data_IF_513397154942
#
_entry.id   IF_513397154942
#
_cell.length_a   1.000
_cell.length_b   1.000
_cell.length_c   1.000
_cell.angle_alpha   90.00
_cell.angle_beta   90.00
_cell.angle_gamma   90.00
#
_symmetry.space_group_name_H-M   'P 1'
#
loop_
_entity.id
_entity.type
_entity.pdbx_description
1 polymer ?
#
# COMPACT_ATOMS: atom_id res chain seq x y z
N UNK A 1 16.22 -1.20 -59.66
CA UNK A 1 16.68 -0.84 -58.70
C UNK A 1 15.44 0.33 -57.98
N UNK A 2 14.90 -0.17 -57.21
CA UNK A 2 13.87 0.81 -56.68
C UNK A 2 13.99 0.64 -55.15
N UNK A 3 14.41 1.83 -54.24
CA UNK A 3 14.91 1.82 -52.88
C UNK A 3 13.24 1.80 -52.31
N UNK A 4 13.54 0.59 -51.07
CA UNK A 4 12.45 0.39 -50.15
C UNK A 4 12.48 1.65 -48.94
N UNK A 5 12.21 2.55 -49.11
CA UNK A 5 12.24 3.38 -47.62
C UNK A 5 10.92 2.63 -46.65
N UNK A 6 11.67 2.64 -45.66
CA UNK A 6 10.30 1.98 -44.42
C UNK A 6 10.27 3.40 -43.61
N UNK A 7 9.36 3.85 -44.07
CA UNK A 7 9.50 5.10 -42.77
C UNK A 7 8.99 4.41 -41.67
N UNK A 8 9.39 4.43 -40.30
CA UNK A 8 8.73 3.77 -39.67
C UNK A 8 7.89 5.34 -38.44
N UNK A 9 6.37 5.16 -38.93
CA UNK A 9 5.47 5.89 -37.98
C UNK A 9 5.45 4.77 -36.22
N UNK A 10 6.35 5.47 -35.61
CA UNK A 10 6.19 5.30 -34.35
C UNK A 10 4.79 6.18 -33.70
N UNK A 11 3.93 5.58 -34.14
CA UNK A 11 2.25 6.06 -33.00
C UNK A 11 2.62 6.50 -31.30
N UNK A 12 3.09 7.03 -30.76
CA UNK A 12 2.93 7.37 -29.50
C UNK A 12 2.26 7.78 -28.99
N UNK A 13 1.53 6.62 -28.89
CA UNK A 13 -0.05 6.52 -27.75
C UNK A 13 0.54 7.19 -26.27
N UNK A 14 0.44 8.86 -26.25
CA UNK A 14 0.49 9.25 -24.81
C UNK A 14 -1.02 9.50 -24.01
N UNK A 15 -0.91 8.32 -23.47
CA UNK A 15 -1.43 7.98 -22.02
C UNK A 15 -2.13 9.47 -21.26
N UNK A 16 -2.73 10.07 -21.77
CA UNK A 16 -3.26 11.38 -20.73
C UNK A 16 -3.99 11.18 -19.57
N UNK A 17 -2.95 10.62 -18.66
CA UNK A 17 -3.24 10.52 -17.35
C UNK A 17 -3.68 11.96 -16.71
N UNK A 18 -5.28 12.82 -16.72
CA UNK A 18 -5.72 13.73 -16.05
C UNK A 18 -5.05 14.24 -14.86
N UNK A 19 -3.95 15.69 -15.33
CA UNK A 19 -3.41 16.18 -14.24
C UNK A 19 -4.22 16.81 -13.83
N UNK A 20 -4.23 16.48 -12.06
CA UNK A 20 -5.11 17.45 -11.62
C UNK A 20 -4.52 19.06 -11.14
N UNK A 21 -5.16 19.73 -11.47
CA UNK A 21 -5.16 21.06 -10.83
C UNK A 21 -4.34 21.07 -9.34
N UNK A 22 -4.41 19.74 -8.49
CA UNK A 22 -3.72 19.95 -7.21
C UNK A 22 -2.62 19.05 -7.00
N UNK A 23 -2.13 18.85 -7.74
CA UNK A 23 -0.94 17.84 -8.04
C UNK A 23 -0.13 16.71 -7.10
N UNK A 24 -1.81 15.95 -6.82
CA UNK A 24 -1.44 14.35 -5.72
C UNK A 24 -2.36 13.13 -6.25
N UNK A 25 -1.54 12.53 -6.46
CA UNK A 25 -2.45 10.98 -6.51
C UNK A 25 -3.92 10.91 -6.30
N UNK A 26 -4.31 10.54 -7.18
CA UNK A 26 -5.90 9.73 -6.56
C UNK A 26 -6.10 8.31 -7.05
N UNK A 27 -6.83 7.49 -6.73
CA UNK A 27 -6.84 6.00 -6.73
C UNK A 27 -8.33 5.72 -6.03
N UNK A 28 -9.20 5.01 -7.17
CA UNK A 28 -10.73 5.32 -6.52
C UNK A 28 -11.21 3.78 -6.96
N UNK A 29 -11.43 3.21 -5.82
CA UNK A 29 -12.04 2.02 -6.22
C UNK A 29 -13.53 2.34 -7.28
N UNK A 30 -13.98 1.30 -7.88
CA UNK A 30 -14.76 1.74 -9.02
C UNK A 30 -16.37 1.79 -8.80
N UNK A 31 -16.41 1.71 -7.72
CA UNK A 31 -18.12 1.75 -6.41
C UNK A 31 -18.13 2.66 -6.14
N UNK A 32 -16.54 3.49 -5.51
CA UNK A 32 -16.59 5.01 -4.55
C UNK A 32 -15.24 5.87 -5.27
N UNK A 33 -16.20 6.28 -6.62
CA UNK A 33 -15.24 7.55 -7.15
C UNK A 33 -16.14 9.06 -6.52
N UNK A 34 -15.27 9.85 -6.25
CA UNK A 34 -15.19 10.89 -5.29
C UNK A 34 -15.90 12.22 -6.89
N UNK A 35 -16.83 13.07 -6.65
CA UNK A 35 -16.79 13.61 -7.55
C UNK A 35 -16.09 15.10 -7.42
N UNK A 36 -15.56 16.34 -8.18
CA UNK A 36 -15.01 16.95 -7.43
C UNK A 36 -15.51 18.01 -6.89
N UNK A 37 -16.53 18.73 -6.26
CA UNK A 37 -16.68 18.74 -5.36
C UNK A 37 -17.39 18.34 -4.11
N UNK A 38 -16.87 16.62 -4.25
CA UNK A 38 -16.67 15.45 -3.03
C UNK A 38 -15.01 16.29 -2.64
N UNK A 39 -14.24 16.12 -3.53
CA UNK A 39 -12.87 15.98 -3.28
C UNK A 39 -12.35 17.49 -2.27
N UNK A 40 -13.14 18.45 -2.99
CA UNK A 40 -12.97 19.62 -1.92
C UNK A 40 -13.19 19.64 -0.41
N UNK A 41 -14.74 19.04 -0.56
CA UNK A 41 -14.50 19.22 1.23
C UNK A 41 -13.55 18.01 1.77
N UNK A 42 -13.65 16.91 0.67
CA UNK A 42 -12.46 16.20 1.80
C UNK A 42 -10.91 17.07 2.22
N UNK A 43 -10.36 17.45 1.38
CA UNK A 43 -9.50 18.11 1.13
C UNK A 43 -9.65 19.39 2.28
N UNK A 44 -10.67 20.19 2.45
CA UNK A 44 -11.13 21.24 2.99
C UNK A 44 -11.06 20.40 4.64
N UNK A 45 -11.70 19.22 4.90
CA UNK A 45 -11.40 18.56 6.27
C UNK A 45 -9.99 18.00 6.27
N UNK A 46 -9.52 17.59 5.36
CA UNK A 46 -8.02 17.53 5.55
C UNK A 46 -7.01 18.59 6.08
N UNK A 47 -7.22 19.18 5.51
CA UNK A 47 -6.41 20.75 6.14
C UNK A 47 -6.63 21.34 6.83
N UNK A 48 -8.05 21.04 7.32
CA UNK A 48 -8.61 21.46 9.04
C UNK A 48 -8.09 20.87 9.91
N UNK A 49 -8.09 19.36 9.45
CA UNK A 49 -7.08 17.98 10.41
C UNK A 49 -5.77 18.25 10.45
N UNK A 50 -5.01 19.42 9.61
CA UNK A 50 -3.43 19.78 10.09
C UNK A 50 -2.86 19.30 8.82
N UNK A 51 -3.32 18.18 8.16
CA UNK A 51 -2.47 17.41 6.89
C UNK A 51 -2.23 19.08 5.96
N UNK A 52 -1.30 19.78 5.73
CA UNK A 52 -1.12 20.92 5.07
C UNK A 52 -0.88 20.30 3.17
N UNK A 53 0.20 19.36 2.95
CA UNK A 53 0.37 19.06 2.00
C UNK A 53 0.00 17.34 2.03
N UNK A 54 -0.99 17.16 0.75
CA UNK A 54 -1.69 15.51 0.20
C UNK A 54 -0.45 15.50 -0.56
N UNK A 55 -0.45 13.87 -0.73
CA UNK A 55 0.33 13.43 -1.71
C UNK A 55 -0.75 12.11 -2.04
N UNK A 56 -1.50 12.21 -1.59
CA UNK A 56 -2.90 10.76 -2.24
C UNK A 56 -4.23 10.66 -1.31
N UNK A 57 -5.02 10.74 -2.20
CA UNK A 57 -6.96 10.67 -1.85
C UNK A 57 -7.05 9.35 -2.79
N UNK A 58 -7.40 8.42 -1.77
CA UNK A 58 -7.95 7.30 -2.16
C UNK A 58 -9.16 6.62 -1.83
N UNK A 59 -9.82 5.56 -1.93
CA UNK A 59 -11.23 5.28 -1.67
C UNK A 59 -10.77 3.50 -1.58
N UNK A 60 -11.29 2.87 -0.71
CA UNK A 60 -11.30 1.43 -0.52
C UNK A 60 -12.94 0.91 -0.26
N UNK A 61 -13.13 -0.10 0.01
CA UNK A 61 -14.25 -1.44 0.41
C UNK A 61 -13.94 -1.93 1.81
N UNK A 62 -14.69 -2.39 2.46
CA UNK A 62 -14.69 -2.67 3.94
C UNK A 62 -15.15 -3.41 4.17
N UNK A 63 -14.56 -4.63 3.41
CA UNK A 63 -15.25 -6.26 3.87
C UNK A 63 -15.26 -6.80 4.85
N UNK A 64 -16.05 -7.90 4.93
CA UNK A 64 -16.99 -8.27 3.96
C UNK A 64 -18.39 -7.37 3.93
N UNK A 65 -18.25 -5.68 4.09
CA UNK A 65 -19.56 -5.37 4.30
C UNK A 65 -19.66 -4.36 2.83
N UNK A 66 -20.77 -3.94 2.44
CA UNK A 66 -20.97 -2.64 1.40
C UNK A 66 -20.53 -1.62 1.72
N UNK A 67 -19.70 -1.49 2.73
CA UNK A 67 -19.18 0.08 3.39
C UNK A 67 -17.87 0.58 2.67
N UNK A 68 -17.71 1.85 2.06
CA UNK A 68 -16.59 2.47 1.38
C UNK A 68 -16.29 3.33 2.58
N UNK A 69 -14.75 3.46 2.80
CA UNK A 69 -13.63 4.53 3.07
C UNK A 69 -13.11 5.43 2.32
N UNK A 70 -12.96 6.57 2.69
CA UNK A 70 -11.73 7.75 2.18
C UNK A 70 -10.55 7.77 2.88
N UNK A 71 -9.45 7.26 2.48
CA UNK A 71 -8.24 7.45 3.09
C UNK A 71 -7.43 8.35 2.06
N UNK A 72 -6.64 9.72 3.40
CA UNK A 72 -5.91 10.17 2.71
C UNK A 72 -4.48 10.20 3.25
N UNK A 73 -3.17 10.69 2.30
CA UNK A 73 -1.71 10.13 2.58
C UNK A 73 -1.39 11.93 2.25
N UNK A 74 -0.89 12.45 3.67
CA UNK A 74 -0.08 13.35 3.71
C UNK A 74 1.29 13.12 3.20
N UNK A 75 2.09 14.36 2.54
CA UNK A 75 3.09 14.52 2.10
C UNK A 75 3.94 13.60 2.99
N UNK A 76 5.11 12.63 2.44
CA UNK A 76 6.02 11.85 2.99
C UNK A 76 7.52 12.65 3.85
N UNK A 77 7.77 12.37 5.09
CA UNK A 77 9.43 12.90 5.70
C UNK A 77 9.99 11.64 5.79
N UNK A 78 11.68 12.19 5.01
CA UNK A 78 12.22 11.03 5.43
C UNK A 78 13.61 11.19 6.38
N UNK A 79 13.86 10.97 7.12
CA UNK A 79 15.03 10.79 8.36
C UNK A 79 15.47 9.40 8.28
N UNK A 80 16.65 9.63 7.46
CA UNK A 80 17.31 8.45 7.15
C UNK A 80 16.74 7.33 6.67
N UNK A 81 16.65 6.17 7.14
CA UNK A 81 15.44 5.05 7.00
C UNK A 81 13.95 4.56 7.18
N UNK A 82 13.69 5.92 8.20
CA UNK A 82 12.62 5.84 8.45
C UNK A 82 11.74 6.63 7.68
N UNK A 83 10.67 6.61 7.02
CA UNK A 83 9.58 7.25 6.81
C UNK A 83 8.63 7.51 7.66
N UNK A 84 7.86 8.58 7.83
CA UNK A 84 6.63 8.63 8.22
C UNK A 84 5.34 9.73 7.23
N UNK A 85 4.21 9.50 7.47
CA UNK A 85 3.36 10.45 7.01
C UNK A 85 1.94 10.15 7.81
N UNK A 86 1.76 11.37 7.58
CA UNK A 86 0.14 11.30 8.11
C UNK A 86 -1.15 10.32 7.34
N UNK A 87 -1.91 9.93 7.75
CA UNK A 87 -3.12 9.27 7.40
C UNK A 87 -4.30 9.64 7.75
N UNK A 88 -5.50 9.80 7.25
CA UNK A 88 -7.02 10.29 7.68
C UNK A 88 -7.59 9.38 7.02
N UNK A 89 -8.10 8.80 7.87
CA UNK A 89 -9.84 8.08 7.41
C UNK A 89 -10.57 9.13 7.40
N UNK A 90 -11.19 9.46 6.11
CA UNK A 90 -12.50 10.29 6.00
C UNK A 90 -13.52 9.39 5.67
N UNK A 91 -15.12 9.21 6.90
CA UNK A 91 -16.28 8.86 6.04
C UNK A 91 -17.05 9.65 5.40
N UNK A 92 -17.71 9.26 4.58
CA UNK A 92 -19.01 9.75 3.95
C UNK A 92 -20.11 8.68 3.77
N UNK A 93 -21.01 9.49 4.63
CA UNK A 93 -22.51 9.34 5.15
C UNK A 93 -23.07 8.31 4.69
N UNK A 94 -23.11 8.50 2.70
CA UNK A 94 -23.91 7.37 2.04
C UNK A 94 -22.93 6.35 1.71
N UNK A 95 -21.93 6.04 1.98
CA UNK A 95 -20.80 4.99 1.68
C UNK A 95 -20.83 4.15 2.89
N UNK A 96 -21.07 4.71 4.19
CA UNK A 96 -20.77 4.14 5.66
C UNK A 96 -22.29 3.20 5.94
N UNK A 97 -21.89 2.59 6.95
CA UNK A 97 -22.81 2.06 8.01
C UNK A 97 -24.50 3.14 7.84
N UNK A 98 -25.73 2.26 7.87
CA UNK A 98 -26.70 3.11 7.76
C UNK A 98 -26.91 3.54 9.77
N UNK A 99 -27.36 5.31 10.39
CA UNK A 99 -27.67 5.54 11.69
C UNK A 99 -25.70 5.66 12.24
N UNK A 100 -24.52 5.70 10.73
CA UNK A 100 -23.69 5.55 11.34
C UNK A 100 -23.94 7.71 11.75
N UNK A 101 -23.00 8.06 12.93
CA UNK A 101 -22.43 9.64 13.17
C UNK A 101 -21.23 10.11 13.71
N UNK A 102 -21.01 11.35 13.14
CA UNK A 102 -19.19 11.67 13.81
C UNK A 102 -19.52 10.94 15.68
N UNK A 103 -18.39 10.94 15.58
CA UNK A 103 -17.81 10.60 16.80
C UNK A 103 -17.84 11.87 17.86
N UNK A 104 -17.26 11.92 19.29
CA UNK A 104 -17.34 12.88 20.29
C UNK A 104 -15.51 13.50 19.54
N UNK A 105 -15.54 14.87 19.46
CA UNK A 105 -13.89 15.55 18.63
C UNK A 105 -14.22 14.62 17.45
N UNK A 106 -14.68 14.39 16.16
CA UNK A 106 -15.00 14.60 14.88
C UNK A 106 -15.21 15.73 14.10
N UNK A 107 -14.19 15.66 13.10
CA UNK A 107 -14.62 16.98 12.57
C UNK A 107 -15.71 17.07 11.38
N UNK A 108 -17.17 17.41 11.25
CA UNK A 108 -17.92 17.36 10.62
C UNK A 108 -18.31 18.35 9.34
N UNK A 109 -18.15 17.86 8.03
CA UNK A 109 -18.37 19.25 6.55
C UNK A 109 -19.48 18.53 6.16
N UNK A 110 -20.79 19.19 6.28
CA UNK A 110 -22.03 18.46 5.34
C UNK A 110 -22.01 16.68 5.79
N UNK A 111 -22.30 15.88 4.48
CA UNK A 111 -22.13 14.24 5.02
C UNK A 111 -20.63 13.75 5.07
N UNK A 112 -19.76 14.70 5.73
CA UNK A 112 -18.31 14.39 5.59
C UNK A 112 -17.69 14.34 6.65
N UNK A 113 -17.42 13.32 7.94
CA UNK A 113 -16.41 13.81 8.70
C UNK A 113 -15.33 12.72 9.14
N UNK A 114 -14.26 13.44 9.64
CA UNK A 114 -12.94 12.42 10.39
C UNK A 114 -12.97 12.53 11.85
N UNK A 115 -12.03 11.72 11.98
CA UNK A 115 -11.40 11.85 13.25
C UNK A 115 -9.60 12.76 12.96
N UNK A 116 -9.30 12.27 14.36
CA UNK A 116 -7.54 12.99 14.17
C UNK A 116 -6.71 11.99 12.93
N UNK A 117 -6.13 12.62 12.27
CA UNK A 117 -4.79 11.98 11.55
C UNK A 117 -3.86 11.31 12.63
N UNK A 118 -4.40 9.90 11.88
CA UNK A 118 -3.02 8.90 12.30
C UNK A 118 -1.23 9.73 11.83
N UNK A 119 -0.33 8.61 12.53
CA UNK A 119 1.29 8.83 11.79
C UNK A 119 1.31 7.39 11.88
N UNK A 120 1.61 7.07 10.45
CA UNK A 120 2.11 5.87 9.72
C UNK A 120 3.85 5.71 9.64
N UNK A 121 4.21 4.65 10.18
CA UNK A 121 5.85 4.59 9.90
C UNK A 121 5.64 3.84 8.61
N UNK A 122 7.07 4.16 7.89
CA UNK A 122 7.54 2.54 7.06
C UNK A 122 9.22 2.92 7.31
N UNK A 123 9.97 1.85 6.85
CA UNK A 123 11.34 1.51 6.65
C UNK A 123 11.80 1.70 5.63
N UNK A 124 12.88 1.71 4.99
CA UNK A 124 13.35 2.07 3.87
C UNK A 124 14.46 0.91 4.00
N UNK A 125 14.22 -0.24 2.73
CA UNK A 125 14.73 -1.39 2.72
C UNK A 125 15.95 -1.09 1.31
N UNK A 126 17.21 -0.99 1.17
CA UNK A 126 17.81 -1.11 -0.47
C UNK A 126 18.21 -2.78 -0.11
N UNK A 127 17.76 -2.85 -1.72
CA UNK A 127 18.07 -3.93 -2.49
C UNK A 127 18.91 -4.30 -3.45
N UNK A 128 20.16 -4.27 -4.11
CA UNK A 128 20.34 -4.20 -5.58
C UNK A 128 20.73 -2.76 -5.94
N UNK A 129 20.50 -1.51 -4.83
CA UNK A 129 20.92 -0.10 -4.74
C UNK A 129 19.09 0.44 -5.48
N UNK A 130 18.43 -0.47 -5.47
CA UNK A 130 16.86 -0.37 -5.06
C UNK A 130 16.05 -0.18 -3.91
N UNK A 131 15.65 0.95 -3.61
CA UNK A 131 14.28 1.20 -2.35
C UNK A 131 13.24 0.39 -2.47
N UNK A 132 12.93 -0.36 -1.30
CA UNK A 132 11.81 -0.95 -0.63
C UNK A 132 10.89 -0.31 0.30
N UNK A 133 9.84 -0.63 0.69
CA UNK A 133 8.97 0.36 1.62
C UNK A 133 8.49 -0.87 2.87
N UNK A 134 9.12 -1.47 4.25
CA UNK A 134 8.62 -2.02 4.52
C UNK A 134 7.32 -1.56 6.10
N UNK A 135 6.38 -1.70 6.02
CA UNK A 135 5.44 -1.31 6.91
C UNK A 135 5.74 -1.22 8.43
N UNK A 136 6.30 -2.68 8.74
CA UNK A 136 7.16 -2.81 10.40
C UNK A 136 8.02 -3.91 10.40
N UNK A 137 9.11 -2.96 11.02
CA UNK A 137 10.57 -4.30 11.43
C UNK A 137 10.52 -4.17 12.59
N UNK A 138 10.45 -5.45 13.43
CA UNK A 138 10.31 -5.81 14.81
C UNK A 138 11.73 -7.00 15.18
N UNK A 139 12.02 -6.93 16.16
CA UNK A 139 12.80 -7.89 16.36
C UNK A 139 13.89 -8.39 15.63
N UNK A 140 14.66 -7.68 14.25
CA UNK A 140 15.10 -8.17 13.22
C UNK A 140 15.88 -6.82 12.49
N UNK A 141 16.89 -7.33 12.18
CA UNK A 141 17.95 -5.87 11.65
C UNK A 141 17.45 -5.37 10.39
N UNK A 142 17.62 -4.07 9.96
CA UNK A 142 17.31 -3.99 8.41
C UNK A 142 18.29 -4.68 7.46
N UNK A 143 19.36 -4.80 8.05
CA UNK A 143 20.48 -5.60 6.88
C UNK A 143 19.75 -7.04 6.47
N UNK A 144 19.26 -7.77 7.46
CA UNK A 144 18.92 -9.28 8.05
C UNK A 144 17.09 -9.30 6.77
N UNK A 145 16.85 -7.94 6.91
CA UNK A 145 15.10 -7.75 6.28
C UNK A 145 15.92 -7.15 4.70
N UNK A 146 17.20 -6.56 4.28
CA UNK A 146 17.37 -6.76 3.30
C UNK A 146 17.77 -7.67 2.60
N UNK A 147 18.46 -8.60 3.12
CA UNK A 147 19.20 -9.96 2.61
C UNK A 147 17.53 -10.83 2.46
N UNK A 148 16.81 -10.74 3.01
CA UNK A 148 15.83 -11.55 3.11
C UNK A 148 14.91 -11.86 1.95
N UNK A 149 14.56 -9.90 1.51
CA UNK A 149 13.83 -10.00 0.90
C UNK A 149 14.73 -9.47 -0.88
N UNK A 150 15.75 -9.59 -0.44
CA UNK A 150 16.99 -9.92 -2.12
C UNK A 150 16.44 -11.48 -2.38
N UNK A 151 16.64 -12.35 -1.33
CA UNK A 151 16.51 -13.45 -1.43
C UNK A 151 14.63 -13.42 -2.27
N UNK A 152 14.07 -13.16 -1.24
CA UNK A 152 12.47 -13.59 -2.28
C UNK A 152 12.68 -13.01 -3.96
N UNK A 153 13.31 -11.26 -3.51
CA UNK A 153 13.15 -10.58 -5.44
C UNK A 153 14.02 -11.19 -6.41
N UNK A 154 15.09 -12.00 -5.81
CA UNK A 154 15.56 -13.37 -6.80
C UNK A 154 15.02 -14.50 -7.26
N UNK A 155 13.69 -14.75 -6.80
CA UNK A 155 13.40 -16.44 -6.43
C UNK A 155 13.76 -17.13 -5.65
N UNK A 156 15.41 -17.17 -5.09
CA UNK A 156 16.30 -18.01 -4.25
C UNK A 156 15.74 -18.01 -3.03
N UNK A 157 14.51 -19.10 -3.22
CA UNK A 157 14.34 -19.59 -1.49
C UNK A 157 13.94 -21.06 -2.03
N UNK A 158 13.49 -21.81 -0.61
CA UNK A 158 12.94 -23.29 -0.61
C UNK A 158 11.51 -23.14 0.21
N UNK A 159 10.68 -24.30 -0.31
CA UNK A 159 9.26 -24.18 0.14
C UNK A 159 9.65 -25.28 0.94
N UNK A 160 8.88 -25.17 2.10
CA UNK A 160 8.45 -26.79 2.96
C UNK A 160 7.02 -27.23 2.36
N UNK A 161 6.34 -27.93 2.94
CA UNK A 161 4.94 -28.88 2.59
C UNK A 161 3.98 -27.98 3.39
N UNK A 162 3.77 -26.92 4.21
CA UNK A 162 3.10 -26.21 4.50
C UNK A 162 2.77 -24.73 3.85
N UNK A 163 3.22 -25.01 2.20
CA UNK A 163 3.11 -23.85 1.26
C UNK A 163 2.00 -24.59 0.27
N UNK A 164 1.41 -23.46 -0.24
CA UNK A 164 0.49 -23.95 -1.47
C UNK A 164 1.44 -22.97 -2.65
N UNK A 165 1.97 -24.07 -3.61
CA UNK A 165 2.84 -23.89 -4.42
C UNK A 165 2.47 -22.22 -5.38
N UNK A 166 1.26 -22.77 -6.21
CA UNK A 166 0.59 -21.92 -6.62
C UNK A 166 0.21 -20.27 -6.10
N UNK A 167 -0.36 -20.54 -5.03
CA UNK A 167 -0.45 -18.94 -4.40
C UNK A 167 1.17 -18.29 -4.30
N UNK A 168 2.49 -18.80 -4.16
CA UNK A 168 3.61 -17.89 -4.61
C UNK A 168 3.58 -16.98 -5.44
N UNK A 169 3.05 -17.18 -6.64
CA UNK A 169 3.10 -16.36 -7.94
C UNK A 169 1.80 -15.74 -7.88
N UNK A 170 1.27 -15.51 -6.56
CA UNK A 170 0.25 -14.38 -6.12
C UNK A 170 0.32 -13.18 -5.21
N UNK A 171 2.36 -13.49 -5.14
CA UNK A 171 2.90 -12.79 -3.85
C UNK A 171 3.41 -11.44 -4.85
N UNK A 172 3.22 -10.08 -4.18
CA UNK A 172 3.92 -9.09 -4.77
C UNK A 172 5.20 -8.85 -3.51
N UNK A 173 6.29 -9.13 -3.90
CA UNK A 173 7.31 -9.29 -3.49
C UNK A 173 8.16 -7.95 -3.32
N UNK A 174 7.69 -7.24 -3.80
CA UNK A 174 7.89 -5.75 -4.10
C UNK A 174 7.77 -5.00 -3.01
N UNK A 175 6.84 -5.50 -2.56
CA UNK A 175 5.79 -4.65 -1.59
C UNK A 175 5.57 -5.20 -0.01
N UNK A 176 7.08 -5.83 0.97
CA UNK A 176 6.86 -5.89 2.10
C UNK A 176 5.98 -5.01 2.95
N UNK A 177 4.65 -5.63 3.49
CA UNK A 177 4.01 -5.48 4.54
C UNK A 177 4.90 -4.89 5.99
N UNK A 178 5.55 -5.89 6.13
CA UNK A 178 6.85 -5.95 7.16
C UNK A 178 7.70 -6.95 7.56
N UNK A 179 8.62 -7.35 8.46
CA UNK A 179 9.51 -8.24 9.10
C UNK A 179 9.09 -8.22 10.52
N UNK A 180 8.99 -9.87 11.24
CA UNK A 180 8.89 -9.76 12.37
C UNK A 180 9.89 -11.18 12.67
N UNK A 181 10.43 -10.94 13.76
CA UNK A 181 11.41 -11.81 14.23
C UNK A 181 11.31 -12.24 16.03
N UNK A 182 10.42 -13.33 15.99
CA UNK A 182 10.40 -13.46 17.71
C UNK A 182 10.86 -15.20 18.33
N UNK A 183 11.79 -14.89 18.73
CA UNK A 183 12.91 -16.52 18.70
C UNK A 183 13.12 -16.75 17.66
N UNK A 184 13.58 -18.01 17.36
CA UNK A 184 13.57 -18.64 16.17
C UNK A 184 12.92 -18.37 14.59
N UNK A 185 11.62 -17.79 14.91
CA UNK A 185 10.61 -18.12 13.99
C UNK A 185 11.07 -16.29 13.33
N UNK A 186 10.65 -16.50 11.84
CA UNK A 186 10.91 -15.13 11.16
C UNK A 186 9.51 -15.04 10.97
N UNK A 187 8.55 -13.74 10.78
CA UNK A 187 7.30 -13.90 9.93
C UNK A 187 7.78 -12.59 8.78
N UNK A 188 7.09 -12.73 7.89
CA UNK A 188 7.62 -11.10 6.88
C UNK A 188 6.31 -11.40 5.95
N UNK A 189 5.58 -10.75 5.56
CA UNK A 189 4.10 -10.31 5.35
C UNK A 189 4.35 -9.60 3.58
N UNK A 190 3.35 -9.96 2.65
CA UNK A 190 3.56 -9.38 1.43
C UNK A 190 2.11 -9.39 1.13
N UNK A 191 1.22 -8.58 0.07
CA UNK A 191 -0.12 -7.99 0.10
C UNK A 191 0.67 -8.83 -0.98
N UNK A 192 -1.14 -9.36 -1.94
CA UNK A 192 -1.61 -10.08 -3.12
C UNK A 192 -1.25 -9.11 -4.08
N UNK A 193 -0.98 -9.63 -5.40
CA UNK A 193 -0.91 -9.02 -6.25
C UNK A 193 -2.05 -8.08 -6.91
N UNK A 194 -2.90 -8.44 -7.26
CA UNK A 194 -4.21 -7.99 -7.45
C UNK A 194 -4.63 -7.05 -6.31
N UNK A 195 -5.27 -6.39 -5.96
CA UNK A 195 -5.51 -4.76 -4.82
C UNK A 195 -6.95 -5.86 -4.51
N UNK A 196 -7.36 -5.37 -3.23
CA UNK A 196 -8.16 -6.14 -2.40
C UNK A 196 -8.31 -7.44 -2.00
N UNK A 197 -6.90 -8.55 -2.54
CA UNK A 197 -7.56 -10.07 -2.24
C UNK A 197 -6.48 -10.21 -0.92
N UNK A 198 -6.24 -9.13 -0.09
CA UNK A 198 -6.05 -9.51 1.35
C UNK A 198 -4.19 -9.48 0.90
N UNK A 199 -3.99 -10.23 2.16
CA UNK A 199 -2.20 -10.54 2.33
C UNK A 199 -1.91 -12.31 2.15
N UNK A 200 -0.85 -12.31 2.11
CA UNK A 200 0.07 -13.50 2.69
C UNK A 200 1.04 -13.15 4.27
N UNK A 201 1.03 -13.76 4.52
CA UNK A 201 2.30 -14.39 6.16
C UNK A 201 3.12 -15.37 5.77
N UNK A 202 4.19 -15.19 5.80
CA UNK A 202 5.04 -16.18 5.41
C UNK A 202 6.05 -16.68 6.68
N UNK A 203 5.85 -17.57 7.29
CA UNK A 203 7.23 -18.04 8.27
C UNK A 203 8.12 -18.77 7.65
N UNK A 204 9.34 -18.16 7.68
CA UNK A 204 10.84 -18.61 7.14
C UNK A 204 11.59 -18.84 8.09
N UNK A 205 12.48 -19.74 7.54
CA UNK A 205 14.11 -20.14 8.59
C UNK A 205 14.79 -19.36 7.41
N UNK A 206 16.01 -18.81 8.17
CA UNK A 206 17.48 -18.47 7.22
C UNK A 206 18.10 -19.15 7.88
N UNK A 207 18.86 -19.88 7.40
CA UNK A 207 19.76 -20.70 7.92
C UNK A 207 21.26 -20.77 6.66
N UNK A 208 21.95 -19.64 7.24
CA UNK A 208 22.97 -18.71 6.33
C UNK A 208 22.49 -17.92 5.44
N UNK A 209 22.67 -18.55 3.99
CA UNK A 209 21.61 -17.69 2.43
C UNK A 209 20.60 -18.65 2.42
N UNK A 210 20.61 -19.71 2.83
CA UNK A 210 19.56 -20.13 2.13
C UNK A 210 18.29 -20.14 3.16
N UNK A 211 17.83 -18.97 2.45
CA UNK A 211 15.88 -19.51 2.85
C UNK A 211 14.75 -20.13 2.53
N UNK A 212 14.02 -20.74 3.55
CA UNK A 212 13.13 -21.95 3.42
C UNK A 212 11.91 -20.94 4.12
N UNK A 213 10.73 -21.29 3.22
CA UNK A 213 9.25 -20.82 4.09
C UNK A 213 8.54 -21.94 4.03
N UNK A 214 8.08 -22.33 5.49
CA UNK A 214 8.09 -23.06 6.47
C UNK A 214 6.38 -23.49 6.15
N UNK A 215 5.93 -22.14 6.62
CA UNK A 215 4.32 -22.11 6.36
C UNK A 215 3.91 -20.76 5.40
N UNK A 216 2.85 -21.12 5.00
CA UNK A 216 2.20 -19.51 4.45
C UNK A 216 0.58 -19.64 4.94
N UNK A 217 0.60 -18.63 5.16
CA UNK A 217 -1.09 -18.13 5.79
C UNK A 217 -1.68 -16.66 4.41
N UNK A 218 -2.61 -17.40 4.55
CA UNK A 218 -3.73 -16.26 3.43
C UNK A 218 -4.73 -15.52 4.23
N UNK A 219 -4.38 -14.44 4.38
CA UNK A 219 -5.49 -13.87 5.28
C UNK A 219 -6.49 -12.65 3.97
N UNK A 220 -7.54 -13.42 3.54
CA UNK A 220 -8.37 -12.75 2.40
C UNK A 220 -9.49 -11.82 3.12
N UNK A 221 -9.77 -10.20 3.06
CA UNK A 221 -10.60 -9.67 3.23
C UNK A 221 -12.40 -10.29 3.24
#
# INVERSE_FOLDING_TARGET
MKNLLITTVAAVVLEMSAFSSYGFEREYVKRAVLSKEQEKVVIALVQKRGIKKIAKIYTYNVYPTAARGIRVKGAEQVKGREVSFKVLNVTYKKWFHPGSAPRKGDLQMGDFWAGKPGTQKQTILKVDKKEYRAGSVQGISIEECESILGLFLAGEYNHGPGVNEKSLNQIDWSNPNGFRKRGDTISVGFPHKNAGSGFFDLQIKLDGKQLTINQMFQAVP
#
